data_IF_943154377543
#
_entry.id   IF_943154377543
#
_cell.length_a   1.000
_cell.length_b   1.000
_cell.length_c   1.000
_cell.angle_alpha   90.00
_cell.angle_beta   90.00
_cell.angle_gamma   90.00
#
_symmetry.space_group_name_H-M   'P 1'
#
loop_
_entity.id
_entity.type
_entity.pdbx_description
1 polymer ?
#
# COMPACT_ATOMS: atom_id res chain seq x y z
N UNK A 1 33.06 43.96 60.22
CA UNK A 1 32.34 43.95 62.21
C UNK A 1 30.97 44.73 61.89
N UNK A 2 30.46 43.72 62.83
CA UNK A 2 28.98 43.33 63.14
C UNK A 2 27.99 43.56 62.11
N UNK A 3 26.32 42.60 61.95
CA UNK A 3 26.41 42.20 63.04
C UNK A 3 25.01 41.71 62.25
N UNK A 4 24.59 40.01 62.53
CA UNK A 4 23.75 39.39 63.34
C UNK A 4 22.40 39.79 63.54
N UNK A 5 21.27 39.02 63.09
CA UNK A 5 19.83 38.91 64.21
C UNK A 5 18.89 39.94 63.00
N UNK A 6 17.52 39.59 63.15
CA UNK A 6 16.83 37.85 63.35
C UNK A 6 15.44 38.20 62.42
N UNK A 7 14.95 37.08 62.48
CA UNK A 7 13.91 36.41 62.75
C UNK A 7 12.01 37.41 62.40
N UNK A 8 11.72 36.33 61.49
CA UNK A 8 10.97 35.86 61.73
C UNK A 8 9.84 36.04 60.15
N UNK A 9 9.39 34.71 59.58
CA UNK A 9 8.83 33.63 59.39
C UNK A 9 7.32 34.33 59.66
N UNK A 10 6.39 33.53 58.69
CA UNK A 10 4.89 33.55 58.65
C UNK A 10 4.35 34.50 57.65
N UNK A 11 3.43 34.36 56.92
CA UNK A 11 3.19 32.60 56.32
C UNK A 11 1.55 32.95 55.37
N UNK A 12 2.16 31.66 54.20
CA UNK A 12 0.80 31.53 53.53
C UNK A 12 -0.10 32.51 52.19
N UNK A 13 -0.27 31.92 51.17
CA UNK A 13 -1.48 32.02 50.59
C UNK A 13 -1.73 33.31 49.83
N UNK A 14 -1.05 33.49 48.45
CA UNK A 14 -2.48 32.88 47.18
C UNK A 14 -1.41 32.94 45.99
N UNK A 15 -1.63 31.87 45.52
CA UNK A 15 -1.29 31.39 43.77
C UNK A 15 -2.35 31.84 43.30
N UNK A 16 -2.78 32.21 42.01
CA UNK A 16 -1.80 31.36 40.90
C UNK A 16 -1.39 32.35 39.70
N UNK A 17 -0.23 32.20 39.46
CA UNK A 17 0.73 32.56 37.87
C UNK A 17 -0.47 32.22 36.67
N UNK A 18 -1.02 33.35 36.43
CA UNK A 18 -1.59 32.91 34.50
C UNK A 18 -0.95 32.58 34.04
N UNK A 19 -1.31 31.05 33.63
CA UNK A 19 -1.24 29.99 32.78
C UNK A 19 -0.82 30.59 30.80
N UNK A 20 0.36 30.76 30.97
CA UNK A 20 0.88 30.70 29.58
C UNK A 20 0.83 29.34 29.38
N UNK A 21 -0.41 28.77 29.12
CA UNK A 21 -0.30 27.55 28.53
C UNK A 21 -0.61 27.67 26.90
N UNK A 22 0.01 27.09 26.22
CA UNK A 22 0.42 26.87 24.74
C UNK A 22 -0.59 26.09 24.81
N UNK A 23 -1.54 26.37 24.29
CA UNK A 23 -2.79 25.33 23.84
C UNK A 23 -2.13 24.48 22.66
N UNK A 24 -1.99 23.29 23.55
CA UNK A 24 -1.80 22.10 22.16
C UNK A 24 -2.83 22.18 21.19
N UNK A 25 -3.16 22.71 20.18
CA UNK A 25 -4.06 21.94 19.46
C UNK A 25 -3.98 20.78 18.96
N UNK A 26 -4.43 19.75 19.48
CA UNK A 26 -4.36 18.06 18.94
C UNK A 26 -5.81 18.60 18.01
N UNK A 27 -4.97 18.36 17.04
CA UNK A 27 -5.70 18.03 15.70
C UNK A 27 -6.05 16.71 15.57
N UNK A 28 -7.44 16.57 16.26
CA UNK A 28 -8.22 15.10 15.66
C UNK A 28 -7.94 14.97 14.34
N UNK A 29 -7.18 13.77 14.57
CA UNK A 29 -6.72 12.76 13.20
C UNK A 29 -8.38 12.27 13.61
N UNK A 30 -9.37 12.27 12.34
CA UNK A 30 -10.34 11.57 11.58
C UNK A 30 -9.70 10.11 11.62
N UNK A 31 -9.45 9.34 12.52
CA UNK A 31 -9.29 7.62 12.09
C UNK A 31 -10.59 7.41 10.77
N UNK A 32 -10.56 7.43 10.11
CA UNK A 32 -11.23 7.14 8.69
C UNK A 32 -11.07 5.31 9.33
N UNK A 33 -12.17 5.20 9.97
CA UNK A 33 -12.51 3.34 10.31
C UNK A 33 -12.23 2.73 8.57
N UNK A 34 -11.69 2.54 7.83
CA UNK A 34 -12.14 2.17 6.46
C UNK A 34 -12.45 0.43 7.08
N UNK A 35 -13.59 0.45 7.49
CA UNK A 35 -13.97 -1.34 7.55
C UNK A 35 -13.61 -1.21 5.82
N UNK A 36 -12.78 -2.10 5.51
CA UNK A 36 -12.68 -3.11 4.38
C UNK A 36 -13.57 -3.86 4.21
N UNK A 37 -15.35 -3.66 3.84
CA UNK A 37 -16.34 -4.45 3.65
C UNK A 37 -15.17 -5.64 2.88
N UNK A 38 -15.15 -7.00 2.76
CA UNK A 38 -14.24 -8.07 1.98
C UNK A 38 -15.37 -7.56 0.80
N UNK A 39 -14.60 -6.76 -0.25
CA UNK A 39 -15.70 -6.90 -1.68
C UNK A 39 -16.12 -8.30 -2.00
N UNK A 40 -17.40 -8.39 -1.84
CA UNK A 40 -17.96 -9.49 -2.22
C UNK A 40 -17.88 -10.23 -3.70
N UNK A 41 -17.48 -11.13 -3.30
CA UNK A 41 -16.84 -12.12 -4.81
C UNK A 41 -18.25 -11.81 -5.94
N UNK A 42 -18.07 -11.38 -6.94
CA UNK A 42 -18.79 -11.75 -8.21
C UNK A 42 -18.49 -13.13 -8.64
N UNK A 43 -18.62 -14.14 -7.76
CA UNK A 43 -18.53 -15.28 -8.43
C UNK A 43 -19.50 -15.39 -9.65
N UNK A 44 -19.20 -14.80 -11.07
CA UNK A 44 -20.39 -15.07 -12.07
C UNK A 44 -20.05 -14.83 -13.05
N UNK A 45 -19.02 -13.38 -13.40
CA UNK A 45 -18.30 -13.70 -14.74
C UNK A 45 -17.00 -13.91 -14.68
N UNK A 46 -16.82 -14.53 -15.89
CA UNK A 46 -15.34 -14.92 -16.06
C UNK A 46 -14.65 -14.18 -16.45
N UNK A 47 -13.49 -13.68 -15.55
CA UNK A 47 -12.67 -12.59 -16.49
C UNK A 47 -12.11 -12.56 -17.43
N UNK A 48 -12.29 -11.75 -18.52
CA UNK A 48 -11.87 -11.82 -19.69
C UNK A 48 -10.62 -12.20 -19.50
N UNK A 49 -10.13 -13.57 -20.74
CA UNK A 49 -8.59 -14.04 -20.93
C UNK A 49 -7.65 -13.36 -20.94
N UNK A 50 -6.61 -12.90 -20.52
CA UNK A 50 -5.61 -11.95 -20.65
C UNK A 50 -5.09 -11.88 -22.23
N UNK A 51 -5.38 -10.76 -22.72
CA UNK A 51 -4.66 -9.93 -24.43
C UNK A 51 -3.14 -11.15 -24.60
N UNK A 52 -2.62 -11.26 -25.46
CA UNK A 52 -1.06 -11.52 -25.99
C UNK A 52 -0.31 -9.73 -25.45
N UNK A 53 -1.14 -8.87 -25.83
CA UNK A 53 0.28 -8.24 -25.16
C UNK A 53 0.21 -7.63 -23.57
N UNK A 54 -1.36 -8.23 -23.05
CA UNK A 54 -0.96 -7.92 -21.46
C UNK A 54 0.27 -9.32 -20.89
N UNK A 55 -0.07 -10.35 -21.57
CA UNK A 55 1.51 -11.48 -21.48
C UNK A 55 2.70 -11.22 -21.79
N UNK A 56 2.46 -10.31 -22.75
CA UNK A 56 4.09 -9.84 -23.52
C UNK A 56 4.37 -9.13 -22.17
N UNK A 57 3.52 -7.79 -21.93
CA UNK A 57 4.31 -7.32 -20.62
C UNK A 57 5.22 -7.72 -19.34
N UNK A 58 3.60 -8.35 -18.97
CA UNK A 58 4.18 -9.17 -18.02
C UNK A 58 5.42 -10.25 -18.02
N UNK A 59 5.58 -10.64 -19.02
CA UNK A 59 7.06 -11.06 -19.31
C UNK A 59 8.24 -10.43 -18.83
N UNK A 60 7.93 -9.08 -20.03
CA UNK A 60 9.07 -8.05 -20.45
C UNK A 60 8.99 -7.68 -18.18
N UNK A 61 8.06 -7.28 -17.84
CA UNK A 61 8.41 -6.82 -16.58
C UNK A 61 8.83 -7.95 -15.62
N UNK A 62 8.56 -8.67 -15.47
CA UNK A 62 9.41 -9.77 -14.56
C UNK A 62 10.41 -10.02 -15.06
N UNK A 63 11.26 -10.18 -16.09
CA UNK A 63 12.30 -10.03 -16.64
C UNK A 63 13.40 -9.15 -16.21
N UNK A 64 12.95 -7.57 -15.51
CA UNK A 64 13.29 -6.61 -15.23
C UNK A 64 13.56 -6.70 -13.72
N UNK A 65 11.95 -6.83 -13.39
CA UNK A 65 12.07 -6.89 -11.65
C UNK A 65 12.78 -8.22 -11.11
N UNK A 66 12.44 -9.53 -11.64
CA UNK A 66 13.63 -10.61 -11.41
C UNK A 66 14.44 -10.88 -11.78
N UNK A 67 15.44 -9.71 -12.52
CA UNK A 67 16.91 -9.65 -13.16
C UNK A 67 17.25 -10.98 -13.94
N UNK A 68 16.12 -11.25 -14.34
CA UNK A 68 16.10 -12.30 -15.50
C UNK A 68 16.30 -14.03 -14.76
N UNK A 69 15.41 -14.04 -13.71
CA UNK A 69 15.08 -15.00 -12.96
C UNK A 69 14.01 -15.97 -13.97
N UNK A 70 14.10 -17.13 -13.70
CA UNK A 70 12.44 -17.79 -14.46
C UNK A 70 11.35 -17.41 -13.15
N UNK A 71 10.65 -16.92 -14.07
CA UNK A 71 9.62 -16.45 -13.34
C UNK A 71 8.12 -16.62 -13.73
N UNK A 72 7.02 -16.81 -13.31
CA UNK A 72 6.16 -17.15 -13.15
C UNK A 72 4.96 -15.98 -13.02
N UNK A 73 3.62 -16.36 -13.72
CA UNK A 73 2.78 -14.92 -13.27
C UNK A 73 1.46 -15.94 -12.94
N UNK A 74 0.03 -15.34 -12.77
CA UNK A 74 -0.73 -15.94 -12.54
C UNK A 74 -1.98 -16.15 -14.00
N UNK A 75 -2.33 -17.02 -14.05
CA UNK A 75 -2.85 -17.24 -15.39
C UNK A 75 -3.72 -16.61 -15.45
N UNK A 76 -4.63 -15.96 -14.87
CA UNK A 76 -6.05 -14.88 -14.84
C UNK A 76 -5.59 -13.84 -13.90
N UNK A 77 -6.44 -12.84 -14.21
CA UNK A 77 -6.38 -11.48 -13.16
C UNK A 77 -6.86 -12.22 -11.91
N UNK A 78 -5.80 -11.04 -10.51
CA UNK A 78 -6.24 -11.53 -9.28
C UNK A 78 -6.74 -10.04 -9.02
N UNK A 79 -8.32 -10.06 -8.21
CA UNK A 79 -8.80 -8.78 -7.62
C UNK A 79 -7.88 -8.14 -6.32
N UNK A 80 -7.47 -6.95 -6.60
CA UNK A 80 -7.14 -5.70 -6.15
C UNK A 80 -7.69 -4.81 -5.60
N UNK A 81 -8.56 -4.74 -4.96
CA UNK A 81 -9.75 -3.56 -4.56
C UNK A 81 -10.43 -2.91 -6.10
N UNK A 82 -10.90 -1.53 -5.95
CA UNK A 82 -11.97 -1.08 -7.37
C UNK A 82 -10.94 -0.87 -8.49
N UNK A 83 -9.70 -0.85 -7.98
CA UNK A 83 -8.50 -0.27 -8.88
C UNK A 83 -8.13 -1.62 -9.84
N UNK A 84 -8.42 -1.34 -11.72
CA UNK A 84 -7.74 -1.87 -12.39
C UNK A 84 -7.83 -3.93 -12.36
N UNK A 85 -6.73 -3.92 -13.26
CA UNK A 85 -6.64 -5.53 -13.64
C UNK A 85 -5.36 -6.29 -13.15
N UNK A 86 -5.10 -6.25 -12.24
CA UNK A 86 -3.78 -7.09 -11.31
C UNK A 86 -3.33 -8.26 -11.92
N UNK A 87 -2.11 -8.50 -11.94
CA UNK A 87 -1.38 -9.98 -12.31
C UNK A 87 -0.45 -10.20 -11.59
N UNK A 88 -0.57 -11.50 -10.52
CA UNK A 88 0.95 -11.74 -9.77
C UNK A 88 1.91 -12.16 -10.75
N UNK A 89 3.25 -11.96 -10.53
CA UNK A 89 4.29 -12.62 -10.59
C UNK A 89 4.86 -12.74 -9.36
N UNK A 90 5.94 -14.26 -9.58
CA UNK A 90 6.90 -14.68 -8.73
C UNK A 90 7.79 -15.03 -9.21
N UNK A 91 9.09 -15.07 -8.70
CA UNK A 91 10.03 -16.00 -8.75
C UNK A 91 10.66 -16.85 -7.23
N UNK A 92 10.44 -17.96 -7.15
CA UNK A 92 10.39 -18.52 -5.59
C UNK A 92 9.53 -18.31 -4.76
N UNK A 93 10.20 -17.86 -4.12
CA UNK A 93 9.54 -16.62 -3.18
C UNK A 93 9.17 -15.32 -2.90
N UNK A 94 10.02 -14.43 -4.10
CA UNK A 94 10.06 -13.29 -4.12
C UNK A 94 8.65 -13.10 -5.08
N UNK A 95 7.90 -12.18 -4.83
CA UNK A 95 6.74 -11.41 -5.57
C UNK A 95 6.77 -9.81 -6.04
N UNK A 96 5.50 -9.51 -7.04
CA UNK A 96 5.40 -8.35 -7.30
C UNK A 96 3.91 -8.52 -7.87
N UNK A 97 3.43 -7.40 -7.50
CA UNK A 97 1.79 -7.31 -8.20
C UNK A 97 1.79 -6.29 -9.11
N UNK A 98 1.26 -6.61 -10.76
CA UNK A 98 1.66 -5.88 -11.61
C UNK A 98 0.13 -5.08 -11.69
N UNK A 99 -0.22 -4.10 -11.46
CA UNK A 99 -1.86 -3.33 -11.97
C UNK A 99 -1.83 -2.97 -13.52
N UNK A 100 -2.46 -2.88 -13.85
CA UNK A 100 -2.96 -2.37 -15.12
C UNK A 100 -4.12 -1.56 -14.57
N UNK A 101 -4.32 0.29 -15.33
CA UNK A 101 -5.13 0.77 -14.92
C UNK A 101 -6.15 0.74 -15.67
N UNK A 102 -6.30 0.12 -17.14
CA UNK A 102 -6.70 -0.18 -17.74
C UNK A 102 -6.51 -1.53 -18.53
N UNK A 103 -7.48 -2.54 -19.07
CA UNK A 103 -6.90 -3.74 -20.03
C UNK A 103 -6.31 -3.05 -21.75
N UNK A 104 -5.06 -3.53 -21.92
CA UNK A 104 -4.17 -3.57 -22.86
C UNK A 104 -4.71 -4.26 -24.13
N UNK A 105 -5.26 -3.94 -25.23
CA UNK A 105 -5.44 -4.91 -26.05
C UNK A 105 -4.46 -4.65 -27.17
N UNK A 106 -4.71 -2.97 -27.29
CA UNK A 106 -3.69 -2.58 -28.69
C UNK A 106 -2.03 -2.99 -28.77
N UNK A 107 -1.46 -3.44 -29.61
CA UNK A 107 0.34 -3.42 -29.79
C UNK A 107 0.97 -2.14 -30.07
N UNK A 108 0.20 -0.98 -29.83
CA UNK A 108 1.02 0.16 -30.00
C UNK A 108 0.63 0.63 -28.57
N UNK A 109 1.24 0.30 -27.54
CA UNK A 109 1.04 0.65 -25.93
C UNK A 109 1.50 2.27 -26.36
N UNK A 110 1.03 3.47 -26.25
CA UNK A 110 1.02 4.63 -26.09
C UNK A 110 2.18 4.88 -25.10
N UNK A 111 3.39 5.61 -24.51
CA UNK A 111 4.13 5.58 -23.84
C UNK A 111 3.41 6.53 -22.94
N UNK A 112 2.64 7.61 -23.06
CA UNK A 112 2.01 8.52 -22.22
C UNK A 112 0.37 7.91 -21.42
N UNK A 113 -0.25 6.26 -21.90
CA UNK A 113 -1.29 5.54 -21.37
C UNK A 113 -0.89 4.73 -20.62
N UNK A 114 0.70 4.44 -20.00
CA UNK A 114 1.56 3.32 -19.64
C UNK A 114 1.06 3.70 -17.90
N UNK A 115 -0.03 4.16 -17.55
CA UNK A 115 -0.62 3.87 -15.96
C UNK A 115 -0.64 2.17 -15.51
N UNK A 116 0.84 1.85 -15.63
CA UNK A 116 0.53 0.30 -14.96
C UNK A 116 1.12 0.50 -13.99
N UNK A 117 1.16 0.04 -12.54
CA UNK A 117 1.72 0.14 -11.57
C UNK A 117 2.48 -1.40 -11.10
N UNK A 118 3.69 -0.96 -10.37
CA UNK A 118 4.38 -2.03 -10.32
C UNK A 118 4.59 -2.50 -8.41
N UNK A 119 3.85 -3.44 -7.50
CA UNK A 119 3.71 -3.33 -6.44
C UNK A 119 4.72 -4.25 -5.91
N UNK A 120 5.90 -4.48 -5.30
CA UNK A 120 6.30 -5.18 -4.32
C UNK A 120 6.91 -4.89 -2.84
N UNK A 121 5.83 -4.46 -1.92
CA UNK A 121 5.62 -3.81 -0.90
C UNK A 121 5.14 -5.65 0.10
N UNK A 122 5.35 -5.51 0.80
CA UNK A 122 4.82 -7.46 1.27
C UNK A 122 3.39 -7.00 1.74
N UNK A 123 2.87 -5.64 2.44
CA UNK A 123 1.46 -5.70 2.14
C UNK A 123 0.54 -5.38 0.69
N UNK A 124 1.09 -5.20 -0.17
CA UNK A 124 0.42 -5.24 -1.98
C UNK A 124 0.24 -6.48 -2.42
N UNK A 125 1.76 -7.13 -2.10
CA UNK A 125 1.73 -8.44 -2.36
C UNK A 125 0.91 -9.52 -1.87
N UNK A 126 0.41 -9.18 -1.10
CA UNK A 126 -0.15 -10.32 0.04
C UNK A 126 -1.27 -11.68 -0.39
N UNK A 127 -2.04 -10.76 -2.08
CA UNK A 127 -2.83 -11.25 -2.65
C UNK A 127 -2.32 -11.95 -3.66
N UNK A 128 -0.87 -11.96 -3.58
CA UNK A 128 0.11 -13.19 -4.35
C UNK A 128 0.28 -14.45 -3.98
N UNK A 129 0.67 -14.17 -2.30
CA UNK A 129 0.39 -15.24 -1.55
C UNK A 129 -0.29 -16.42 -1.06
N UNK A 130 -1.74 -16.03 -1.56
CA UNK A 130 -2.81 -16.43 -1.15
C UNK A 130 -2.44 -17.76 -1.57
N UNK A 131 -3.50 -19.35 -0.86
CA UNK A 131 -3.60 -20.44 -1.44
C UNK A 131 -3.97 -20.35 -2.62
N UNK A 132 -4.44 -21.79 -3.68
CA UNK A 132 -5.29 -21.80 -4.61
C UNK A 132 -4.91 -20.92 -6.05
N UNK A 133 -3.79 -19.93 -5.84
CA UNK A 133 -3.62 -19.52 -7.41
C UNK A 133 -3.04 -20.35 -8.37
N UNK A 134 -3.07 -20.45 -9.27
CA UNK A 134 -2.81 -21.10 -10.76
C UNK A 134 -1.53 -20.53 -11.25
N UNK A 135 -0.32 -20.70 -11.32
CA UNK A 135 0.59 -20.33 -11.46
C UNK A 135 0.84 -21.13 -13.20
N UNK A 136 1.75 -19.78 -14.31
CA UNK A 136 2.28 -20.30 -15.60
C UNK A 136 3.67 -19.28 -15.73
N UNK A 137 4.18 -20.04 -16.76
CA UNK A 137 5.39 -19.92 -16.82
C UNK A 137 5.36 -18.20 -17.63
N UNK A 138 5.80 -17.40 -17.64
CA UNK A 138 5.73 -15.85 -18.44
C UNK A 138 6.72 -16.06 -19.67
#
# INVERSE_FOLDING_TARGET
MLGVRRRAVAGLAAIPALLSGCLYASAGYETFDWRVEPAAYSQGAAEPALSPTEIRYARETARIVFRRRAAERTAGFVSQGPEGYALCLRAGRDYALLVFARRVYDEAISQAADDNTILRSPADTAVCRASGRRWVAT
#
